data_IF_955965184409
#
_entry.id   IF_955965184409
#
_cell.length_a   1.000
_cell.length_b   1.000
_cell.length_c   1.000
_cell.angle_alpha   90.00
_cell.angle_beta   90.00
_cell.angle_gamma   90.00
#
_symmetry.space_group_name_H-M   'P 1'
#
loop_
_entity.id
_entity.type
_entity.pdbx_description
1 polymer ?
#
# COMPACT_ATOMS: atom_id res chain seq x y z
N UNK A 1 -0.82 77.19 10.75
CA UNK A 1 0.19 76.79 10.35
C UNK A 1 0.71 75.83 10.93
N UNK A 2 0.89 74.85 10.14
CA UNK A 2 1.26 73.25 10.91
C UNK A 2 2.37 72.71 11.06
N UNK A 3 2.78 72.83 12.14
CA UNK A 3 3.78 71.78 12.76
C UNK A 3 3.80 70.32 13.02
N UNK A 4 5.18 70.13 11.80
CA UNK A 4 5.09 68.77 11.41
C UNK A 4 5.71 67.88 12.62
N UNK A 5 5.16 66.85 13.13
CA UNK A 5 5.54 65.92 13.89
C UNK A 5 6.40 64.87 13.12
N UNK A 6 7.59 64.68 13.55
CA UNK A 6 8.56 63.85 13.25
C UNK A 6 8.10 62.55 13.94
N UNK A 7 8.29 61.56 12.78
CA UNK A 7 8.14 60.06 13.09
C UNK A 7 9.24 59.61 13.95
N UNK A 8 8.91 58.87 15.01
CA UNK A 8 9.94 57.58 15.52
C UNK A 8 9.99 56.83 14.72
N UNK A 9 10.69 56.43 14.03
CA UNK A 9 10.88 55.26 13.29
C UNK A 9 11.65 54.19 14.22
N UNK A 10 10.59 53.25 15.23
CA UNK A 10 10.80 52.26 15.42
C UNK A 10 11.38 51.06 14.46
N UNK A 11 12.51 51.17 14.53
CA UNK A 11 13.13 49.74 13.48
C UNK A 11 12.55 48.65 14.36
N UNK A 12 11.91 47.69 13.64
CA UNK A 12 11.39 46.13 14.11
C UNK A 12 12.60 45.11 13.83
N UNK A 13 13.30 44.95 15.15
CA UNK A 13 14.42 44.07 15.01
C UNK A 13 14.11 42.73 15.07
N UNK A 14 13.58 41.84 14.20
CA UNK A 14 12.78 40.83 14.06
C UNK A 14 12.67 40.23 12.45
N UNK A 15 13.44 40.60 11.31
CA UNK A 15 13.60 40.01 9.91
C UNK A 15 15.58 39.86 9.91
N UNK A 16 15.89 39.56 10.93
CA UNK A 16 17.33 39.47 10.82
C UNK A 16 17.36 37.88 10.68
N UNK A 17 18.42 37.41 9.52
CA UNK A 17 18.42 35.82 9.46
C UNK A 17 19.62 36.19 11.24
N UNK A 18 19.63 35.02 11.63
CA UNK A 18 20.27 34.46 12.87
C UNK A 18 22.05 34.80 12.17
N UNK A 19 22.39 35.45 13.06
CA UNK A 19 24.19 35.38 13.31
C UNK A 19 25.16 33.95 12.82
N UNK A 20 26.32 34.02 11.99
CA UNK A 20 26.58 32.79 11.96
C UNK A 20 27.20 32.05 13.32
N UNK A 21 27.18 32.80 14.71
CA UNK A 21 27.31 32.32 15.65
C UNK A 21 26.51 31.46 16.37
N UNK A 22 25.15 32.09 15.95
CA UNK A 22 23.76 31.86 16.31
C UNK A 22 23.40 30.46 15.53
N UNK A 23 23.97 30.26 14.45
CA UNK A 23 23.63 29.26 14.04
C UNK A 23 24.83 28.22 14.02
N UNK A 24 25.64 28.72 14.29
CA UNK A 24 26.69 27.20 15.04
C UNK A 24 26.45 26.56 16.63
N UNK A 25 25.66 27.64 17.28
CA UNK A 25 25.22 26.83 18.75
C UNK A 25 23.62 26.30 18.65
N UNK A 26 22.82 26.55 17.95
CA UNK A 26 21.95 26.07 17.17
C UNK A 26 22.08 24.33 17.22
N UNK A 27 21.69 23.73 18.54
CA UNK A 27 21.90 22.10 17.56
C UNK A 27 21.19 21.93 16.24
N UNK A 28 21.93 20.95 15.70
CA UNK A 28 21.44 21.00 14.28
C UNK A 28 20.19 20.18 14.67
N UNK A 29 18.61 19.79 14.13
CA UNK A 29 17.51 19.57 14.15
C UNK A 29 18.34 17.96 13.79
N UNK A 30 17.93 17.36 15.00
CA UNK A 30 18.52 15.48 15.25
C UNK A 30 16.90 15.22 14.24
N UNK A 31 17.18 14.75 12.90
CA UNK A 31 16.33 14.11 11.91
C UNK A 31 16.45 12.64 12.95
N UNK A 32 15.06 12.50 13.16
CA UNK A 32 14.67 11.39 13.74
C UNK A 32 13.79 10.43 12.90
N UNK A 33 14.39 9.22 11.98
CA UNK A 33 13.48 8.21 11.30
C UNK A 33 12.61 7.54 12.33
N UNK A 34 11.19 7.79 12.08
CA UNK A 34 10.61 6.88 12.70
C UNK A 34 10.00 5.75 12.04
N UNK A 35 10.14 4.74 12.61
CA UNK A 35 9.67 3.23 12.25
C UNK A 35 8.40 2.11 12.82
N UNK A 36 7.51 1.96 12.31
CA UNK A 36 6.23 1.28 12.95
C UNK A 36 6.23 0.43 11.82
N UNK A 37 5.21 -0.79 12.22
CA UNK A 37 5.17 -2.33 11.81
C UNK A 37 4.06 -2.49 11.80
N UNK A 38 3.13 -3.30 10.20
CA UNK A 38 1.85 -3.93 10.42
C UNK A 38 1.84 -5.39 10.32
N UNK A 39 1.84 -5.77 11.05
CA UNK A 39 1.57 -7.37 10.74
C UNK A 39 -0.47 -7.85 10.76
N UNK A 40 -0.18 -9.05 10.17
CA UNK A 40 -1.39 -9.91 9.57
C UNK A 40 -1.29 -10.94 10.72
N UNK A 41 -2.22 -11.37 11.68
CA UNK A 41 -1.50 -12.41 12.57
C UNK A 41 -3.26 -13.46 12.42
N UNK A 42 -2.92 -14.52 13.04
CA UNK A 42 -3.69 -15.79 12.91
C UNK A 42 -5.04 -15.73 11.67
N UNK A 43 -5.71 -15.56 11.22
CA UNK A 43 -7.51 -15.28 10.51
C UNK A 43 -7.69 -14.20 10.37
N UNK A 44 -7.40 -13.48 11.36
CA UNK A 44 -8.39 -12.42 11.96
C UNK A 44 -8.06 -11.46 12.46
N UNK A 45 -7.07 -11.07 12.88
CA UNK A 45 -6.33 -9.97 13.76
C UNK A 45 -4.79 -9.34 13.09
N UNK A 46 -5.07 -7.97 13.37
CA UNK A 46 -4.52 -6.92 12.79
C UNK A 46 -3.49 -6.53 14.25
N UNK A 47 -1.87 -6.67 13.83
CA UNK A 47 -1.34 -6.25 15.21
C UNK A 47 -0.13 -4.74 14.47
N UNK A 48 -0.48 -3.31 15.02
CA UNK A 48 0.25 -2.25 15.26
C UNK A 48 1.21 -1.50 16.53
N UNK A 49 2.55 -2.16 15.38
CA UNK A 49 3.59 -2.04 16.30
C UNK A 49 4.40 -0.01 16.06
N UNK A 50 4.27 0.10 17.18
CA UNK A 50 5.26 2.20 16.85
C UNK A 50 4.26 2.81 16.12
N UNK A 51 2.93 2.53 16.21
CA UNK A 51 1.79 3.68 15.90
C UNK A 51 1.35 4.40 16.79
N UNK A 52 1.09 5.56 16.64
CA UNK A 52 0.04 6.87 17.87
C UNK A 52 -1.50 5.98 17.62
N UNK A 53 -1.90 6.20 18.81
CA UNK A 53 -3.12 6.26 18.77
C UNK A 53 -4.08 6.96 17.51
N UNK A 54 -3.62 7.96 17.15
CA UNK A 54 -4.36 8.80 15.92
C UNK A 54 -4.35 7.40 14.90
N UNK A 55 -3.31 6.75 14.41
CA UNK A 55 -3.24 5.89 13.43
C UNK A 55 -3.87 4.73 13.58
N UNK A 56 -3.70 4.07 15.05
CA UNK A 56 -4.67 3.41 15.42
C UNK A 56 -6.21 3.72 15.31
N UNK A 57 -6.04 4.31 15.96
CA UNK A 57 -8.26 4.38 15.24
C UNK A 57 -8.63 4.94 14.27
N UNK A 58 -7.60 5.46 13.28
CA UNK A 58 -8.05 5.25 11.18
C UNK A 58 -7.90 4.04 11.07
N UNK A 59 -7.04 3.17 11.29
CA UNK A 59 -7.22 2.03 11.07
C UNK A 59 -8.51 1.48 11.76
N UNK A 60 -9.25 1.24 12.96
CA UNK A 60 -9.84 0.88 13.81
C UNK A 60 -11.18 1.49 13.21
N UNK A 61 -11.09 2.39 12.51
CA UNK A 61 -12.74 3.01 11.35
C UNK A 61 -12.75 2.45 10.34
N UNK A 62 -11.13 2.34 9.76
CA UNK A 62 -11.70 1.50 8.38
C UNK A 62 -12.28 -0.05 8.79
N UNK A 63 -11.73 -0.72 9.19
CA UNK A 63 -12.31 -2.07 9.69
C UNK A 63 -14.01 -1.58 10.35
N UNK A 64 -14.28 -0.71 11.07
CA UNK A 64 -16.14 -0.80 11.08
C UNK A 64 -16.74 -0.31 10.07
N UNK A 65 -15.99 0.68 9.12
CA UNK A 65 -16.90 1.20 7.81
C UNK A 65 -16.66 0.84 6.81
N UNK A 66 -15.89 -0.19 6.47
CA UNK A 66 -15.64 -0.82 5.18
C UNK A 66 -15.45 -2.35 5.60
N UNK A 67 -15.15 -2.90 6.51
CA UNK A 67 -15.33 -4.39 6.61
C UNK A 67 -16.77 -4.91 7.18
N UNK A 68 -17.55 -5.19 6.25
CA UNK A 68 -18.42 -5.63 6.45
C UNK A 68 -18.74 -6.64 7.64
N UNK A 69 -18.43 -7.65 7.96
CA UNK A 69 -18.34 -8.67 9.19
C UNK A 69 -18.10 -7.40 10.66
N UNK A 70 -17.22 -6.58 10.37
CA UNK A 70 -17.54 -5.42 11.69
C UNK A 70 -16.17 -5.91 12.27
N UNK A 71 -15.64 -5.13 13.63
CA UNK A 71 -14.95 -5.30 14.33
C UNK A 71 -15.39 -5.95 15.65
N UNK A 72 -14.43 -6.86 16.00
CA UNK A 72 -14.90 -7.51 17.73
C UNK A 72 -14.57 -6.29 18.55
N UNK A 73 -13.05 -6.63 18.73
CA UNK A 73 -12.42 -5.46 19.80
C UNK A 73 -10.97 -5.36 19.04
N UNK A 74 -10.35 -3.84 20.02
CA UNK A 74 -8.68 -3.71 19.89
C UNK A 74 -8.51 -3.65 21.73
N UNK A 75 -7.47 -4.07 22.00
CA UNK A 75 -6.44 -4.30 22.83
C UNK A 75 -5.04 -4.07 22.91
N UNK A 76 -4.38 -3.62 24.00
CA UNK A 76 -2.70 -4.07 23.68
C UNK A 76 -2.35 -5.49 24.02
N UNK A 77 -1.12 -5.65 23.02
CA UNK A 77 -0.76 -6.84 23.49
C UNK A 77 0.81 -6.87 23.30
N UNK A 78 1.09 -7.03 24.15
CA UNK A 78 2.91 -6.75 24.39
C UNK A 78 3.38 -5.49 23.82
N UNK A 79 4.34 -5.05 23.21
CA UNK A 79 4.33 -3.65 22.79
C UNK A 79 3.32 -3.22 21.28
N UNK A 80 2.52 -4.02 21.18
CA UNK A 80 1.49 -3.62 19.81
C UNK A 80 0.23 -3.55 20.60
N UNK A 81 -0.61 -2.71 19.56
CA UNK A 81 -2.61 -2.43 19.66
C UNK A 81 -2.86 -4.28 18.73
N UNK A 82 -3.44 -4.80 19.19
CA UNK A 82 -4.04 -5.87 18.38
C UNK A 82 -5.28 -5.25 18.16
N UNK A 83 -5.88 -5.83 16.92
CA UNK A 83 -6.97 -5.24 16.30
C UNK A 83 -7.55 -6.50 15.87
N UNK A 84 -8.84 -7.10 16.37
CA UNK A 84 -9.77 -8.35 16.17
C UNK A 84 -10.76 -8.03 15.34
N UNK A 85 -10.72 -8.35 13.87
CA UNK A 85 -11.68 -8.20 13.24
C UNK A 85 -12.77 -10.19 13.03
N UNK A 86 -14.12 -9.56 13.00
CA UNK A 86 -15.15 -10.36 12.54
C UNK A 86 -14.65 -11.42 11.39
N UNK A 87 -15.21 -12.73 11.22
CA UNK A 87 -14.80 -13.19 10.54
C UNK A 87 -13.20 -13.67 9.83
N UNK A 88 -13.00 -14.43 9.14
CA UNK A 88 -11.47 -14.80 9.01
C UNK A 88 -11.02 -14.31 7.37
N UNK A 89 -10.99 -12.93 8.03
CA UNK A 89 -10.51 -11.85 6.68
C UNK A 89 -9.04 -13.13 5.60
N UNK A 90 -7.99 -13.77 6.53
CA UNK A 90 -6.28 -13.64 6.45
C UNK A 90 -6.59 -15.71 6.27
N UNK A 91 -7.94 -15.95 6.39
CA UNK A 91 -7.73 -17.62 5.83
C UNK A 91 -7.68 -17.76 4.61
N UNK A 92 -7.06 -18.69 4.49
CA UNK A 92 -6.35 -19.52 2.78
C UNK A 92 -7.84 -19.60 1.99
N UNK A 93 -8.41 -19.36 0.98
CA UNK A 93 -8.95 -19.22 0.03
C UNK A 93 -8.56 -19.41 -1.33
N UNK A 94 -8.63 -20.68 -2.64
CA UNK A 94 -7.70 -20.78 -3.91
C UNK A 94 -8.25 -19.56 -4.68
N UNK A 95 -9.38 -18.99 -4.70
CA UNK A 95 -9.65 -17.97 -5.45
C UNK A 95 -9.77 -16.85 -4.55
N UNK A 96 -8.96 -17.20 -3.53
CA UNK A 96 -8.58 -15.55 -2.68
C UNK A 96 -9.93 -15.03 -2.21
N UNK A 97 -9.48 -13.99 -0.64
CA UNK A 97 -10.85 -12.79 -0.02
C UNK A 97 -10.88 -11.74 -1.31
N UNK A 98 -11.54 -11.66 -1.83
CA UNK A 98 -11.45 -9.91 -2.38
C UNK A 98 -11.86 -8.96 -1.61
N UNK A 99 -12.01 -9.22 -0.54
CA UNK A 99 -13.17 -8.36 0.49
C UNK A 99 -12.09 -8.16 1.69
N UNK A 100 -11.11 -9.31 1.86
CA UNK A 100 -9.75 -8.57 3.35
C UNK A 100 -8.73 -8.25 1.89
N UNK A 101 -8.18 -8.37 0.93
CA UNK A 101 -7.65 -7.50 -0.21
C UNK A 101 -7.85 -6.19 -0.05
N UNK A 102 -9.47 -5.98 -0.58
CA UNK A 102 -9.29 -4.84 -0.37
C UNK A 102 -9.69 -3.52 0.93
N UNK A 103 -9.65 -4.52 2.05
CA UNK A 103 -9.00 -3.91 3.69
C UNK A 103 -7.85 -3.63 4.20
N UNK A 104 -7.04 -4.96 2.72
CA UNK A 104 -5.63 -4.08 3.53
C UNK A 104 -5.17 -2.97 2.40
N UNK A 105 -5.73 -2.57 0.80
CA UNK A 105 -5.60 -2.04 0.13
C UNK A 105 -5.89 -0.33 1.06
N UNK A 106 -6.92 -0.25 1.57
CA UNK A 106 -8.08 0.68 2.62
C UNK A 106 -7.10 1.25 3.65
N UNK A 107 -6.63 0.40 4.31
CA UNK A 107 -5.25 -0.27 5.41
C UNK A 107 -3.71 1.12 4.92
N UNK A 108 -3.45 0.68 3.94
CA UNK A 108 -2.20 1.08 3.29
C UNK A 108 -2.62 2.43 2.83
N UNK A 109 -3.20 2.61 2.05
CA UNK A 109 -3.81 3.85 1.53
C UNK A 109 -3.95 4.82 2.74
N UNK A 110 -4.94 4.54 4.01
CA UNK A 110 -4.85 5.29 5.09
C UNK A 110 -3.60 5.39 6.06
N UNK A 111 -2.63 4.61 6.43
CA UNK A 111 -1.76 5.03 6.39
C UNK A 111 -0.47 5.75 5.82
N UNK A 112 -0.35 5.82 4.40
CA UNK A 112 -0.10 6.84 3.48
C UNK A 112 -0.39 8.07 3.51
N UNK A 113 -1.99 7.95 3.61
CA UNK A 113 -2.03 9.69 4.08
C UNK A 113 -1.88 10.22 5.56
N UNK A 114 -1.18 9.30 6.29
CA UNK A 114 -0.94 9.89 7.66
C UNK A 114 0.85 9.31 7.72
N UNK A 115 1.46 9.69 6.59
CA UNK A 115 2.95 10.01 5.77
C UNK A 115 3.46 8.75 6.28
N UNK A 116 3.05 7.48 6.58
CA UNK A 116 3.33 6.40 7.00
C UNK A 116 3.65 4.88 5.68
N UNK A 117 5.16 5.42 4.75
CA UNK A 117 5.08 4.50 3.64
C UNK A 117 5.75 3.84 4.09
N UNK A 118 5.64 2.79 3.19
CA UNK A 118 5.87 1.18 3.32
C UNK A 118 7.78 1.50 2.97
N UNK A 119 8.23 0.66 4.20
CA UNK A 119 9.97 0.86 3.58
C UNK A 119 10.19 -0.95 2.73
N UNK A 120 9.52 -1.82 3.45
CA UNK A 120 9.46 -3.07 2.99
C UNK A 120 8.45 -4.31 3.33
N UNK A 121 8.59 -5.45 3.05
CA UNK A 121 7.45 -6.60 3.26
C UNK A 121 8.26 -7.29 3.71
N UNK A 122 8.43 -8.05 4.79
CA UNK A 122 9.31 -9.25 5.50
C UNK A 122 8.85 -10.15 5.51
N UNK A 123 8.74 -11.61 5.46
CA UNK A 123 8.56 -12.97 5.61
C UNK A 123 9.44 -13.81 6.39
N UNK A 124 10.21 -12.81 7.85
CA UNK A 124 11.19 -13.54 8.61
C UNK A 124 10.93 -14.46 9.42
N UNK A 125 10.20 -14.67 9.93
CA UNK A 125 9.78 -15.54 10.96
C UNK A 125 9.39 -17.08 10.72
N UNK A 126 10.17 -17.99 11.17
CA UNK A 126 10.25 -19.41 10.86
C UNK A 126 8.63 -19.89 11.48
N UNK A 127 7.86 -19.17 11.90
CA UNK A 127 6.60 -19.77 12.73
C UNK A 127 6.08 -20.35 11.09
N UNK A 128 4.88 -21.55 11.66
CA UNK A 128 4.23 -22.11 10.66
C UNK A 128 2.84 -20.83 10.53
N UNK A 129 2.40 -20.46 9.59
CA UNK A 129 1.05 -19.65 9.43
C UNK A 129 2.13 -18.15 9.56
N UNK A 130 3.14 -17.47 9.53
CA UNK A 130 3.80 -16.36 9.53
C UNK A 130 3.39 -15.80 8.34
N UNK A 131 2.72 -14.35 8.31
CA UNK A 131 2.54 -13.55 7.05
C UNK A 131 3.72 -12.57 7.23
N UNK A 132 3.43 -11.59 6.28
CA UNK A 132 4.52 -10.11 6.27
C UNK A 132 4.76 -10.18 7.42
N UNK A 133 5.43 -9.30 7.54
CA UNK A 133 5.66 -7.68 8.23
C UNK A 133 5.74 -6.76 7.65
N UNK A 134 5.08 -6.05 7.59
CA UNK A 134 5.01 -4.58 6.73
C UNK A 134 5.47 -3.66 7.42
N UNK A 135 6.53 -3.09 6.99
CA UNK A 135 7.45 -1.78 7.71
C UNK A 135 7.22 -0.76 7.03
N UNK A 136 6.80 -0.06 7.88
CA UNK A 136 6.79 1.79 7.27
C UNK A 136 7.57 2.56 7.81
N UNK A 137 8.20 4.00 7.04
CA UNK A 137 8.62 4.79 7.39
C UNK A 137 8.12 6.09 7.69
N UNK A 138 7.78 6.90 8.88
CA UNK A 138 7.46 8.09 8.68
C UNK A 138 7.84 9.28 7.98
N UNK A 139 7.62 9.81 6.72
CA UNK A 139 7.75 10.65 6.19
C UNK A 139 7.06 12.28 6.36
N UNK A 140 7.77 12.70 6.17
CA UNK A 140 7.49 14.39 6.27
C UNK A 140 7.94 15.41 5.33
N UNK A 141 7.61 16.00 4.37
CA UNK A 141 6.04 16.36 4.23
C UNK A 141 5.27 14.80 3.99
N UNK A 142 4.15 14.76 3.94
CA UNK A 142 3.40 13.62 3.39
C UNK A 142 3.47 13.28 2.46
N UNK A 143 3.39 12.08 1.49
CA UNK A 143 3.30 11.96 0.17
C UNK A 143 2.06 12.90 -0.33
N UNK A 144 2.12 12.89 -2.17
CA UNK A 144 1.27 13.14 -2.62
C UNK A 144 -0.10 12.20 -2.81
N UNK A 145 -1.26 13.02 -2.45
CA UNK A 145 -2.54 11.43 -2.53
C UNK A 145 -1.67 10.74 -4.34
N UNK A 146 -2.33 9.43 -3.71
CA UNK A 146 -2.04 8.14 -4.90
C UNK A 146 -3.77 7.65 -5.39
N UNK A 147 -4.12 6.62 -6.67
CA UNK A 147 -4.55 5.87 -6.80
C UNK A 147 -4.31 5.14 -5.90
N UNK A 148 -5.11 3.65 -5.88
CA UNK A 148 -4.14 2.10 -5.53
C UNK A 148 -5.14 1.54 -6.09
N UNK A 149 -4.54 0.17 -6.76
CA UNK A 149 -4.49 -0.84 -7.27
C UNK A 149 -3.80 -2.31 -6.63
N UNK A 150 -5.04 -3.28 -6.10
CA UNK A 150 -4.21 -4.73 -5.67
C UNK A 150 -4.08 -5.59 -7.14
N UNK A 151 -3.39 -5.94 -7.45
CA UNK A 151 -3.40 -7.15 -7.98
C UNK A 151 -3.06 -8.73 -7.85
N UNK A 152 -4.10 -9.90 -7.86
CA UNK A 152 -3.68 -11.35 -7.48
C UNK A 152 -3.38 -12.23 -8.47
N UNK A 153 -3.11 -13.19 -7.98
CA UNK A 153 -2.91 -14.28 -8.85
C UNK A 153 -3.13 -15.45 -8.02
N UNK A 154 -4.46 -15.89 -8.59
CA UNK A 154 -4.88 -16.92 -7.68
C UNK A 154 -5.74 -17.90 -8.86
N UNK A 155 -5.48 -19.37 -8.29
CA UNK A 155 -4.91 -20.34 -8.14
C UNK A 155 -4.35 -20.80 -9.47
N UNK A 156 -4.39 -21.55 -10.60
CA UNK A 156 -3.66 -21.70 -11.53
C UNK A 156 -3.00 -20.87 -12.63
N UNK A 157 -4.21 -19.84 -12.93
CA UNK A 157 -4.34 -19.10 -13.98
C UNK A 157 -5.19 -18.03 -14.07
N UNK A 158 -5.34 -17.32 -12.65
CA UNK A 158 -6.53 -16.31 -12.90
C UNK A 158 -5.75 -15.03 -12.84
N UNK A 159 -5.85 -14.28 -13.36
CA UNK A 159 -5.01 -12.75 -12.87
C UNK A 159 -6.46 -11.71 -12.41
N UNK A 160 -6.33 -10.83 -11.07
CA UNK A 160 -7.37 -9.91 -10.86
C UNK A 160 -6.87 -8.80 -10.48
N UNK A 161 -7.34 -7.80 -10.70
CA UNK A 161 -7.30 -6.25 -10.05
C UNK A 161 -8.41 -6.27 -9.17
N UNK A 162 -8.16 -6.19 -7.67
CA UNK A 162 -9.62 -6.33 -6.94
C UNK A 162 -10.42 -4.72 -7.27
N UNK A 163 -11.56 -4.94 -7.39
CA UNK A 163 -12.63 -4.07 -7.97
C UNK A 163 -12.39 -3.78 -9.33
N UNK A 164 -12.53 -2.77 -9.89
CA UNK A 164 -12.51 -2.40 -11.04
C UNK A 164 -11.57 -1.27 -11.13
N UNK A 165 -10.57 -1.63 -12.28
CA UNK A 165 -9.60 -0.54 -12.23
C UNK A 165 -9.84 0.65 -13.30
N UNK A 166 -9.58 1.89 -14.02
CA UNK A 166 -9.59 2.68 -14.63
C UNK A 166 -9.49 1.81 -15.76
N UNK A 167 -10.52 2.23 -16.71
CA UNK A 167 -11.29 1.69 -17.87
C UNK A 167 -10.21 1.30 -19.17
N UNK A 168 -9.28 2.36 -19.06
CA UNK A 168 -8.04 2.65 -19.95
C UNK A 168 -6.69 1.66 -19.40
N UNK A 169 -7.03 0.85 -18.10
CA UNK A 169 -5.61 -0.10 -17.85
C UNK A 169 -6.44 -1.40 -18.33
N UNK A 170 -7.85 -1.34 -17.78
CA UNK A 170 -8.50 -2.85 -18.31
C UNK A 170 -8.36 -2.83 -19.72
N UNK A 171 -8.13 -1.58 -20.68
CA UNK A 171 -8.16 -2.35 -21.71
C UNK A 171 -6.78 -2.45 -22.32
N UNK A 172 -6.17 -2.05 -21.72
CA UNK A 172 -4.30 -2.17 -21.95
C UNK A 172 -4.01 -3.55 -21.72
N UNK A 173 -4.55 -3.93 -20.19
CA UNK A 173 -4.11 -5.15 -19.92
C UNK A 173 -4.82 -6.57 -21.04
N UNK A 174 -5.78 -5.95 -21.52
CA UNK A 174 -6.64 -6.90 -22.25
C UNK A 174 -6.25 -6.91 -23.87
N UNK A 175 -5.67 -5.80 -24.62
CA UNK A 175 -4.38 -5.97 -25.61
C UNK A 175 -3.04 -6.51 -25.00
N UNK A 176 -2.79 -6.48 -23.73
CA UNK A 176 -1.35 -7.21 -23.64
C UNK A 176 -1.63 -8.87 -23.43
N UNK A 177 -2.45 -9.29 -22.87
CA UNK A 177 -2.84 -10.81 -23.00
C UNK A 177 -3.73 -11.19 -23.99
N UNK A 178 -3.99 -10.54 -24.85
CA UNK A 178 -5.07 -10.74 -26.18
C UNK A 178 -4.85 -12.10 -26.23
N UNK A 179 -3.30 -13.01 -26.39
CA UNK A 179 -3.37 -14.42 -27.13
C UNK A 179 -3.64 -15.03 -26.15
N UNK A 180 -3.29 -14.71 -24.66
CA UNK A 180 -3.54 -15.86 -23.82
C UNK A 180 -4.46 -16.00 -22.78
N UNK A 181 -5.70 -14.51 -22.84
CA UNK A 181 -6.78 -14.67 -21.87
C UNK A 181 -7.78 -15.73 -22.79
N UNK A 182 -8.55 -16.76 -21.69
CA UNK A 182 -9.15 -17.67 -22.69
C UNK A 182 -10.72 -17.33 -22.47
N UNK A 183 -10.96 -16.79 -21.24
CA UNK A 183 -12.19 -16.06 -20.31
C UNK A 183 -11.75 -14.65 -19.50
N UNK A 184 -12.99 -14.21 -19.47
CA UNK A 184 -12.99 -12.85 -18.64
C UNK A 184 -14.13 -12.81 -17.94
N UNK A 185 -14.01 -12.26 -16.91
CA UNK A 185 -15.31 -11.75 -16.04
C UNK A 185 -15.06 -10.12 -15.14
N UNK A 186 -15.87 -9.35 -16.24
CA UNK A 186 -14.77 -7.42 -15.74
C UNK A 186 -16.80 -7.46 -15.73
N UNK A 187 -16.74 -6.29 -14.67
CA UNK A 187 -18.01 -5.79 -14.55
C UNK A 187 -17.47 -4.36 -13.76
N UNK A 188 -18.39 -3.27 -13.13
CA UNK A 188 -17.90 -2.29 -12.95
C UNK A 188 -17.46 -2.63 -11.14
N UNK A 189 -17.05 -3.94 -10.54
CA UNK A 189 -16.34 -4.39 -8.96
C UNK A 189 -15.61 -5.55 -9.25
N UNK A 190 -15.50 -5.25 -10.65
CA UNK A 190 -14.48 -7.01 -10.84
C UNK A 190 -13.61 -6.46 -12.44
N UNK A 191 -12.59 -6.93 -12.03
CA UNK A 191 -11.61 -6.85 -12.74
C UNK A 191 -10.93 -8.71 -13.23
N UNK A 192 -11.40 -9.43 -13.59
CA UNK A 192 -10.52 -10.91 -13.74
C UNK A 192 -10.49 -11.24 -15.21
N UNK A 193 -9.19 -11.94 -15.39
CA UNK A 193 -9.12 -12.91 -16.59
C UNK A 193 -8.72 -14.57 -16.23
N UNK A 194 -8.92 -15.29 -17.12
CA UNK A 194 -8.38 -16.47 -17.18
C UNK A 194 -7.24 -16.54 -18.21
N UNK A 195 -6.32 -16.74 -17.96
CA UNK A 195 -4.94 -17.20 -18.91
C UNK A 195 -5.74 -18.64 -19.31
N UNK A 196 -4.96 -18.88 -20.38
CA UNK A 196 -5.34 -20.27 -21.22
C UNK A 196 -4.23 -21.51 -20.94
N UNK A 197 -3.27 -20.93 -20.23
CA UNK A 197 -2.03 -21.39 -19.58
C UNK A 197 -1.99 -21.35 -17.84
N UNK A 198 -1.34 -22.09 -17.14
CA UNK A 198 -1.62 -22.06 -16.13
C UNK A 198 0.20 -21.74 -15.01
N UNK A 199 0.43 -20.04 -15.38
CA UNK A 199 1.74 -19.54 -15.35
C UNK A 199 1.94 -19.45 -13.52
N UNK A 200 0.78 -20.05 -12.89
CA UNK A 200 0.97 -19.29 -11.29
C UNK A 200 1.14 -20.87 -10.41
N UNK A 201 1.14 -21.94 -11.66
CA UNK A 201 1.96 -23.00 -10.94
C UNK A 201 2.59 -23.97 -12.27
N UNK A 202 3.58 -23.16 -12.42
CA UNK A 202 4.72 -23.38 -13.65
C UNK A 202 5.42 -24.47 -13.50
N UNK A 203 5.63 -25.31 -14.76
CA UNK A 203 7.02 -26.06 -14.24
C UNK A 203 7.72 -27.01 -15.97
N UNK A 204 9.46 -26.68 -15.62
CA UNK A 204 9.78 -26.74 -16.59
C UNK A 204 9.97 -25.71 -17.28
N UNK A 205 9.80 -25.40 -18.90
CA UNK A 205 10.15 -24.32 -18.98
C UNK A 205 8.99 -23.18 -19.01
N UNK A 206 7.83 -23.41 -18.36
CA UNK A 206 6.95 -22.40 -18.16
C UNK A 206 7.32 -21.65 -17.03
N UNK A 207 8.12 -22.03 -16.01
CA UNK A 207 8.49 -21.03 -15.22
C UNK A 207 9.75 -19.36 -15.90
N UNK A 208 9.99 -19.70 -17.03
CA UNK A 208 10.38 -18.37 -17.70
C UNK A 208 8.86 -17.94 -18.56
N UNK A 209 8.47 -18.87 -18.95
CA UNK A 209 6.84 -17.97 -19.50
C UNK A 209 6.28 -17.03 -18.43
N UNK A 210 6.16 -17.53 -17.05
CA UNK A 210 5.66 -16.78 -16.24
C UNK A 210 6.17 -15.57 -15.82
N UNK A 211 7.85 -15.26 -16.33
CA UNK A 211 8.53 -13.91 -15.90
C UNK A 211 8.32 -13.44 -17.07
N UNK A 212 8.10 -13.84 -17.95
CA UNK A 212 7.44 -13.09 -19.20
C UNK A 212 6.60 -12.17 -19.39
N UNK A 213 5.52 -12.99 -18.37
CA UNK A 213 4.12 -12.61 -18.57
C UNK A 213 4.05 -11.51 -17.44
N UNK A 214 4.90 -11.53 -16.54
CA UNK A 214 4.79 -10.84 -14.99
C UNK A 214 5.50 -9.64 -15.66
N UNK A 215 6.39 -9.48 -16.76
CA UNK A 215 7.55 -8.71 -17.16
C UNK A 215 6.34 -7.25 -17.89
N UNK A 216 5.55 -8.57 -18.82
CA UNK A 216 4.59 -7.45 -19.95
C UNK A 216 3.29 -7.29 -19.09
N UNK A 217 2.79 -7.71 -17.76
CA UNK A 217 2.09 -6.75 -17.05
C UNK A 217 2.88 -5.64 -16.12
N UNK A 218 4.04 -5.79 -15.72
CA UNK A 218 4.43 -4.37 -14.69
C UNK A 218 4.67 -3.52 -15.81
N UNK A 219 5.41 -3.40 -17.07
CA UNK A 219 4.99 -2.98 -17.76
C UNK A 219 3.81 -2.08 -18.48
N UNK A 220 3.26 -2.91 -18.85
CA UNK A 220 1.85 -2.50 -19.02
C UNK A 220 0.51 -1.35 -17.93
N UNK A 221 1.23 -2.03 -16.37
CA UNK A 221 0.96 -1.15 -15.36
C UNK A 221 1.83 0.61 -15.49
N UNK A 222 2.95 0.16 -15.70
CA UNK A 222 4.04 1.44 -15.88
C UNK A 222 3.18 2.32 -16.99
N UNK A 223 3.47 2.06 -17.87
CA UNK A 223 2.64 2.30 -19.43
C UNK A 223 1.25 3.25 -19.15
N UNK A 224 0.57 2.94 -18.03
CA UNK A 224 -0.96 3.53 -17.22
C UNK A 224 -0.76 4.37 -16.01
N UNK A 225 1.06 4.38 -15.70
CA UNK A 225 1.36 5.24 -14.21
C UNK A 225 1.12 4.47 -13.23
N UNK A 226 0.84 3.40 -13.09
CA UNK A 226 1.01 2.30 -12.04
C UNK A 226 2.72 2.34 -11.67
N UNK A 227 2.95 2.15 -10.54
CA UNK A 227 4.36 1.36 -10.23
C UNK A 227 3.78 0.78 -8.86
N UNK A 228 4.54 -0.78 -8.81
CA UNK A 228 4.56 -1.51 -7.42
C UNK A 228 5.00 -0.62 -6.12
N UNK A 229 3.83 -0.70 -5.35
CA UNK A 229 3.98 -0.03 -4.40
C UNK A 229 4.71 -1.13 -3.31
N UNK A 230 4.49 -2.18 -2.92
CA UNK A 230 4.74 -3.01 -2.35
C UNK A 230 4.43 -4.72 -2.75
N UNK A 231 4.81 -5.75 -2.54
CA UNK A 231 3.92 -6.83 -2.08
C UNK A 231 3.64 -7.17 -0.72
N UNK A 232 2.98 -8.36 -0.74
CA UNK A 232 2.43 -8.49 0.38
C UNK A 232 1.81 -10.09 0.47
N UNK A 233 3.10 -11.10 1.19
CA UNK A 233 2.45 -12.64 1.54
C UNK A 233 0.86 -12.85 1.52
N UNK A 234 0.49 -13.51 0.94
CA UNK A 234 -0.97 -13.77 1.16
C UNK A 234 -1.14 -15.48 1.90
N UNK A 235 0.18 -15.75 2.34
CA UNK A 235 0.07 -17.43 3.08
C UNK A 235 -0.63 -17.38 3.86
N UNK A 236 -1.79 -18.28 3.82
CA UNK A 236 -2.59 -18.86 4.82
C UNK A 236 -2.25 -19.63 6.37
N UNK A 237 -2.65 -20.20 6.45
CA UNK A 237 -2.10 -20.87 8.10
C UNK A 237 -1.99 -22.24 7.08
N UNK A 238 -2.54 -22.96 6.01
CA UNK A 238 -2.54 -24.03 5.62
C UNK A 238 -2.00 -24.16 4.31
N UNK A 239 -1.29 -23.59 3.47
CA UNK A 239 -0.58 -23.22 1.88
C UNK A 239 0.31 -22.65 1.84
N UNK A 240 1.69 -23.17 1.44
CA UNK A 240 2.74 -22.85 1.07
C UNK A 240 2.81 -22.15 -0.68
N UNK A 241 1.82 -22.68 -1.14
CA UNK A 241 1.56 -21.77 -2.48
C UNK A 241 0.81 -20.36 -2.93
N UNK A 242 0.74 -19.83 -1.93
CA UNK A 242 -0.30 -18.92 -2.13
C UNK A 242 1.10 -17.36 -2.22
N UNK A 243 0.35 -17.20 -3.82
CA UNK A 243 1.05 -16.14 -4.61
C UNK A 243 0.83 -14.34 -3.75
N UNK A 244 2.41 -13.84 -3.81
CA UNK A 244 1.97 -12.68 -2.80
C UNK A 244 1.07 -11.02 -4.14
N UNK A 245 0.14 -10.68 -2.83
CA UNK A 245 -0.56 -9.51 -4.01
C UNK A 245 0.38 -8.36 -4.06
N UNK A 246 0.69 -7.92 -5.28
CA UNK A 246 1.16 -6.87 -5.55
C UNK A 246 0.03 -5.28 -5.45
N UNK A 247 0.48 -4.51 -4.42
CA UNK A 247 -0.07 -3.11 -4.26
C UNK A 247 0.62 -1.86 -5.42
N UNK A 248 -0.51 -1.71 -6.07
CA UNK A 248 0.36 -0.76 -6.83
C UNK A 248 -0.50 0.47 -6.96
N UNK A 249 0.40 1.36 -6.84
CA UNK A 249 0.02 3.11 -6.69
C UNK A 249 0.34 3.50 -7.80
N UNK A 250 -0.36 5.10 -7.80
CA UNK A 250 -0.16 5.83 -9.29
C UNK A 250 -0.33 7.35 -9.05
N UNK A 251 0.46 8.27 -8.40
CA UNK A 251 0.20 9.80 -8.38
C UNK A 251 -1.19 10.51 -8.94
N UNK A 252 -1.80 11.06 -8.34
CA UNK A 252 -3.65 11.02 -8.70
C UNK A 252 -3.49 12.07 -9.89
N UNK A 253 -2.66 12.69 -9.69
CA UNK A 253 -2.20 13.89 -11.03
C UNK A 253 -1.99 13.72 -12.13
N UNK A 254 -1.13 12.21 -12.39
CA UNK A 254 -0.23 11.60 -13.38
C UNK A 254 -1.19 11.44 -14.31
N UNK A 255 -0.41 11.88 -15.81
CA UNK A 255 -1.14 11.77 -16.81
C UNK A 255 -0.46 10.83 -18.20
N UNK A 256 -1.16 10.15 -18.61
CA UNK A 256 -0.56 9.30 -19.80
C UNK A 256 1.11 10.09 -20.45
N UNK A 257 1.65 9.18 -20.41
CA UNK A 257 3.20 9.67 -20.64
C UNK A 257 3.74 10.46 -20.55
N UNK A 258 3.62 10.76 -18.47
CA UNK A 258 4.47 11.13 -17.60
C UNK A 258 5.01 10.30 -17.39
N UNK A 259 6.45 10.69 -16.34
CA UNK A 259 7.50 9.79 -15.90
C UNK A 259 6.81 9.06 -14.58
N UNK A 260 7.47 8.12 -14.05
CA UNK A 260 6.77 7.57 -13.32
C UNK A 260 8.14 7.70 -12.35
N UNK A 261 7.55 8.09 -11.01
CA UNK A 261 8.94 8.42 -9.88
C UNK A 261 8.88 6.97 -8.82
N UNK A 262 9.90 6.19 -8.92
CA UNK A 262 9.85 5.24 -7.79
C UNK A 262 9.71 5.83 -6.42
N UNK A 263 9.55 5.19 -5.15
CA UNK A 263 10.05 5.20 -3.80
C UNK A 263 10.94 5.24 -3.34
#
# INVERSE_FOLDING_TARGET
>A
MFNIGNPKATSSMSDQPPSFEESMTTNPPIFKTQFACMTLNMMDRIRLINFTEVEVQAVKQIVKTRWKPGLVQSHPYGDSTEIWLRGRPWAYDSNGNDDARRLILWILERLFDHGWVVQCSLDITKKSESKDSIIFRKQNPIPMPCDWICVSFDNSDKLKIVDSPPKDLTDAILQTFSCEVRRREITSEKFKIHLGVQPWEPSGTDTVTTRILLLRLIETLERRGFTIYTTIGSKGEDDEGAADLLICHRAADWVPGAPIWHR
#
